data_IF_515539372862
#
_entry.id   IF_515539372862
#
_cell.length_a   1.000
_cell.length_b   1.000
_cell.length_c   1.000
_cell.angle_alpha   90.00
_cell.angle_beta   90.00
_cell.angle_gamma   90.00
#
_symmetry.space_group_name_H-M   'P 1'
#
loop_
_entity.id
_entity.type
_entity.pdbx_description
1 polymer ?
#
# COMPACT_ATOMS: atom_id res chain seq x y z
N UNK A 1 16.18 1.48 21.02
CA UNK A 1 16.52 2.07 20.17
C UNK A 1 15.60 3.30 19.96
N UNK A 2 15.26 4.26 19.62
CA UNK A 2 15.07 5.48 19.26
C UNK A 2 13.98 5.77 18.49
N UNK A 3 12.94 5.71 18.72
CA UNK A 3 11.38 5.31 17.54
C UNK A 3 10.56 6.42 18.12
N UNK A 4 10.09 7.20 16.87
CA UNK A 4 8.77 8.17 16.74
C UNK A 4 8.35 7.58 15.56
N UNK A 5 6.67 7.71 15.77
CA UNK A 5 5.76 7.49 14.96
C UNK A 5 5.03 8.65 14.59
N UNK A 6 4.91 8.88 13.32
CA UNK A 6 4.37 9.97 12.83
C UNK A 6 3.43 10.13 11.83
N UNK A 7 1.97 10.39 12.18
CA UNK A 7 0.74 10.45 11.45
C UNK A 7 0.40 11.86 10.88
N UNK A 8 0.22 11.41 9.56
CA UNK A 8 0.18 12.08 8.40
C UNK A 8 -0.62 11.73 7.26
N UNK A 9 -0.62 12.52 6.14
CA UNK A 9 -2.11 12.35 5.55
C UNK A 9 -1.44 11.29 4.28
N UNK A 10 -2.69 10.83 3.58
CA UNK A 10 -2.69 9.41 2.98
C UNK A 10 -1.88 9.89 1.53
N UNK A 11 -0.83 9.71 0.85
CA UNK A 11 -0.73 9.77 -0.46
C UNK A 11 0.19 8.77 -0.73
N UNK A 12 -0.22 8.26 -2.62
CA UNK A 12 0.89 7.37 -3.07
C UNK A 12 2.15 7.42 -2.70
N UNK A 13 2.84 8.61 -3.41
CA UNK A 13 4.35 9.17 -3.70
C UNK A 13 4.81 9.96 -2.39
N UNK A 14 4.37 11.07 -1.64
CA UNK A 14 4.91 11.80 -1.02
C UNK A 14 6.05 13.10 -1.59
N UNK A 15 5.97 13.25 -2.79
CA UNK A 15 6.79 14.02 -4.13
C UNK A 15 5.91 15.46 -3.75
N UNK A 16 5.19 15.89 -3.40
CA UNK A 16 4.08 17.09 -3.77
C UNK A 16 2.90 16.55 -4.36
N UNK A 17 1.64 17.55 -4.10
CA UNK A 17 0.86 17.59 -4.36
C UNK A 17 0.44 17.20 -5.83
N UNK A 18 -0.14 16.50 -6.44
CA UNK A 18 -0.51 17.08 -8.03
C UNK A 18 -2.01 16.11 -8.21
N UNK A 19 -2.32 16.30 -9.44
CA UNK A 19 -3.82 16.01 -9.44
C UNK A 19 -3.57 14.46 -9.59
N UNK A 20 -2.73 13.63 -10.14
CA UNK A 20 -2.27 11.78 -9.64
C UNK A 20 -2.24 11.27 -8.18
N UNK A 21 -1.91 12.46 -7.59
CA UNK A 21 -1.81 12.09 -5.94
C UNK A 21 -1.42 13.42 -5.38
N UNK A 22 -2.76 13.39 -4.43
CA UNK A 22 -3.46 14.77 -3.65
C UNK A 22 -2.99 13.51 -2.18
N UNK A 23 -2.81 14.35 -1.47
CA UNK A 23 -2.80 14.09 -0.38
C UNK A 23 -4.45 14.31 0.72
N UNK A 24 -4.64 12.62 1.17
CA UNK A 24 -6.38 12.50 1.73
C UNK A 24 -5.77 12.67 3.13
N UNK A 25 -6.52 13.25 3.83
CA UNK A 25 -6.41 13.32 5.38
C UNK A 25 -5.25 14.25 6.06
N UNK A 26 -4.56 14.12 7.11
CA UNK A 26 -3.92 14.88 7.52
C UNK A 26 -4.14 15.74 8.85
N UNK A 27 -3.42 16.43 9.50
CA UNK A 27 -4.23 17.61 10.37
C UNK A 27 -3.51 19.23 10.01
N UNK A 28 -4.01 19.37 8.66
CA UNK A 28 -3.83 20.63 8.17
C UNK A 28 -5.66 21.14 7.95
N UNK A 29 -5.87 22.58 8.66
CA UNK A 29 -7.04 23.44 8.27
C UNK A 29 -7.16 23.65 6.91
N UNK A 30 -5.86 23.89 6.31
CA UNK A 30 -5.83 24.36 5.06
C UNK A 30 -5.56 23.32 3.86
N UNK A 31 -6.32 23.23 3.11
CA UNK A 31 -6.31 22.31 1.95
C UNK A 31 -5.05 22.67 1.13
N UNK A 32 -4.37 23.42 1.54
CA UNK A 32 -3.26 24.34 -0.16
C UNK A 32 -1.71 23.89 0.66
N UNK A 33 -1.77 24.14 2.11
CA UNK A 33 -0.63 23.81 3.02
C UNK A 33 0.05 22.71 3.73
N UNK A 34 0.20 21.70 2.75
CA UNK A 34 0.40 20.35 3.21
C UNK A 34 1.78 19.61 2.95
N UNK A 35 2.80 20.35 3.99
CA UNK A 35 4.23 20.08 3.83
C UNK A 35 4.55 18.37 3.84
N UNK A 36 3.51 17.84 4.84
CA UNK A 36 3.64 16.13 4.91
C UNK A 36 4.02 16.00 3.32
N UNK A 37 3.16 16.35 2.15
CA UNK A 37 2.86 15.81 0.77
C UNK A 37 4.43 15.76 0.26
N UNK A 38 5.44 16.17 0.89
CA UNK A 38 6.80 16.07 0.29
C UNK A 38 7.80 15.11 1.20
N UNK A 39 7.14 14.40 2.22
CA UNK A 39 8.08 13.51 2.66
C UNK A 39 8.96 12.71 2.28
N UNK A 40 8.90 12.09 1.08
CA UNK A 40 9.82 11.18 0.51
C UNK A 40 10.09 11.82 -0.28
N UNK A 41 10.08 13.12 -1.13
CA UNK A 41 10.53 13.99 -1.59
C UNK A 41 12.03 13.53 -1.90
N UNK A 42 13.05 13.53 -2.76
CA UNK A 42 14.69 13.63 -2.56
C UNK A 42 14.95 14.96 -2.96
N UNK A 43 15.50 15.52 -2.04
CA UNK A 43 16.23 17.11 -2.41
C UNK A 43 17.93 16.34 -2.48
N UNK A 44 18.80 16.62 -3.05
CA UNK A 44 20.43 16.33 -3.15
C UNK A 44 20.28 15.39 -1.92
N UNK A 45 20.00 13.70 -2.39
CA UNK A 45 20.49 12.63 -1.59
C UNK A 45 19.67 13.20 0.12
N UNK A 46 18.79 13.76 0.19
CA UNK A 46 17.68 13.74 1.45
C UNK A 46 16.30 13.84 1.27
N UNK A 47 15.90 13.26 2.31
CA UNK A 47 14.62 13.29 2.45
C UNK A 47 14.26 14.40 3.37
N UNK A 48 13.40 15.31 3.63
CA UNK A 48 13.22 16.32 4.92
C UNK A 48 11.13 16.00 5.03
N UNK A 49 11.40 15.51 6.07
CA UNK A 49 10.03 15.20 6.55
C UNK A 49 9.37 15.77 7.53
N UNK A 50 7.90 16.16 7.83
CA UNK A 50 7.03 17.34 8.33
C UNK A 50 6.08 16.00 9.03
N UNK A 51 5.65 16.49 10.20
CA UNK A 51 4.90 15.98 10.86
C UNK A 51 3.97 16.87 11.82
N UNK A 52 3.27 17.74 11.99
CA UNK A 52 2.27 18.50 12.85
C UNK A 52 2.64 18.22 14.43
N UNK A 53 3.74 18.55 14.97
CA UNK A 53 3.56 18.38 16.59
C UNK A 53 2.88 19.37 17.07
N UNK A 54 1.79 18.54 18.38
CA UNK A 54 1.20 19.40 19.47
C UNK A 54 1.85 20.49 19.65
N UNK A 55 1.68 21.77 19.80
CA UNK A 55 2.11 22.72 20.38
C UNK A 55 3.38 23.61 19.17
N UNK A 56 3.55 22.78 18.32
CA UNK A 56 4.78 23.09 17.75
C UNK A 56 6.14 22.33 17.61
N UNK A 57 5.96 21.57 18.60
CA UNK A 57 7.22 20.71 19.44
C UNK A 57 7.09 19.48 19.53
N UNK A 58 8.23 19.20 18.99
CA UNK A 58 8.64 17.53 19.18
C UNK A 58 9.08 17.41 20.50
N UNK A 59 8.78 16.99 21.72
CA UNK A 59 9.24 16.75 22.46
C UNK A 59 10.88 15.65 22.48
N UNK A 60 11.85 15.76 22.49
CA UNK A 60 12.63 14.88 22.23
C UNK A 60 13.47 14.03 23.19
N UNK A 61 13.03 14.21 24.52
CA UNK A 61 13.08 13.41 25.91
C UNK A 61 12.10 12.36 25.61
N UNK A 62 11.00 12.29 25.64
CA UNK A 62 10.51 11.16 25.29
C UNK A 62 10.92 10.02 23.97
N UNK A 63 11.30 10.39 23.23
CA UNK A 63 11.87 10.08 22.50
C UNK A 63 13.44 9.01 22.78
N UNK A 64 14.04 9.74 23.49
CA UNK A 64 15.02 9.09 24.79
C UNK A 64 15.50 10.15 26.19
N UNK A 65 14.97 9.38 27.10
CA UNK A 65 15.53 9.79 28.54
C UNK A 65 16.94 10.75 28.88
N UNK A 66 17.82 10.40 27.83
CA UNK A 66 18.81 10.96 28.11
C UNK A 66 19.03 12.55 27.47
N UNK A 67 18.17 13.08 26.53
CA UNK A 67 18.03 14.19 25.99
C UNK A 67 17.76 15.12 27.07
N UNK A 68 18.21 16.46 26.92
CA UNK A 68 17.80 17.63 27.51
C UNK A 68 16.54 18.16 27.13
N UNK A 69 15.90 18.36 27.51
CA UNK A 69 14.92 19.60 27.26
C UNK A 69 15.69 20.90 26.42
N UNK A 70 16.39 21.05 26.46
CA UNK A 70 17.20 21.92 25.61
C UNK A 70 17.44 21.66 24.81
N UNK A 71 17.87 20.63 24.50
CA UNK A 71 18.36 20.05 23.28
C UNK A 71 17.45 20.01 22.25
N UNK A 72 17.75 21.06 20.90
CA UNK A 72 17.51 21.03 19.64
C UNK A 72 16.78 20.01 18.79
N UNK A 73 17.86 19.13 18.75
CA UNK A 73 17.82 17.75 17.68
C UNK A 73 18.29 16.46 18.51
N UNK A 74 17.75 15.52 17.89
CA UNK A 74 18.85 14.07 18.58
C UNK A 74 18.51 13.36 16.93
N UNK A 75 19.92 12.57 16.82
CA UNK A 75 19.77 11.92 15.52
C UNK A 75 19.48 10.20 16.16
N UNK A 76 20.06 9.57 14.80
CA UNK A 76 19.71 8.24 14.88
C UNK A 76 18.55 7.56 15.94
N UNK A 77 17.01 8.24 14.87
CA UNK A 77 15.60 7.89 15.05
C UNK A 77 15.20 6.94 14.19
N UNK A 78 14.78 5.84 13.95
CA UNK A 78 13.48 5.34 13.76
C UNK A 78 12.44 6.03 13.40
N UNK A 79 11.77 6.92 12.67
CA UNK A 79 10.60 7.18 12.39
C UNK A 79 9.93 6.75 11.22
N UNK A 80 8.85 6.46 12.35
CA UNK A 80 7.59 5.61 11.02
C UNK A 80 6.38 6.30 10.91
N UNK A 81 6.17 6.60 9.74
CA UNK A 81 5.69 7.25 8.97
C UNK A 81 3.94 6.70 8.89
N UNK A 82 2.96 6.91 9.45
CA UNK A 82 1.48 6.48 9.46
C UNK A 82 0.93 7.40 9.03
N UNK A 83 -0.44 6.57 8.22
CA UNK A 83 -1.47 7.38 7.28
C UNK A 83 -2.54 6.92 7.74
N UNK A 84 -3.86 7.12 7.90
CA UNK A 84 -5.20 6.72 7.45
C UNK A 84 -5.32 6.26 6.11
N UNK A 85 -5.67 5.39 5.97
CA UNK A 85 -6.20 4.35 4.41
C UNK A 85 -7.65 5.21 3.94
N UNK A 86 -8.13 5.68 3.06
CA UNK A 86 -8.48 6.02 2.75
C UNK A 86 -9.88 5.39 2.27
N UNK A 87 -9.72 4.41 2.04
CA UNK A 87 -10.68 2.86 1.59
C UNK A 87 -11.10 2.24 3.05
N UNK A 88 -10.87 2.63 4.24
CA UNK A 88 -10.85 1.83 5.31
C UNK A 88 -10.64 2.34 6.60
N UNK A 89 -10.93 2.34 7.70
CA UNK A 89 -11.09 2.76 9.45
C UNK A 89 -9.61 2.36 9.91
N UNK A 90 -8.86 1.99 8.95
CA UNK A 90 -7.21 1.85 9.69
C UNK A 90 -6.32 2.39 9.18
N UNK A 91 -5.70 2.66 10.42
CA UNK A 91 -4.24 3.39 9.82
C UNK A 91 -3.22 2.22 9.99
N UNK A 92 -2.07 2.39 8.74
CA UNK A 92 -1.20 1.94 8.51
C UNK A 92 0.22 2.77 8.17
N UNK A 93 1.17 1.38 8.74
CA UNK A 93 2.86 2.38 8.07
C UNK A 93 3.00 2.18 6.67
N UNK A 94 2.76 3.78 6.39
CA UNK A 94 3.46 3.85 4.28
C UNK A 94 4.61 3.76 4.57
N UNK A 95 5.61 4.14 5.33
CA UNK A 95 6.95 3.91 5.08
C UNK A 95 8.24 4.57 6.30
N UNK A 96 9.18 4.65 6.48
CA UNK A 96 10.08 5.12 7.87
C UNK A 96 11.72 6.00 7.04
N UNK A 97 11.44 6.48 7.97
CA UNK A 97 13.30 6.87 7.87
C UNK A 97 14.21 6.35 8.95
N UNK A 98 14.96 5.73 8.62
CA UNK A 98 15.84 4.94 9.31
C UNK A 98 16.91 6.12 9.51
N UNK A 99 17.79 5.88 10.97
CA UNK A 99 18.92 7.33 11.14
C UNK A 99 18.63 8.64 10.99
N UNK A 100 17.25 8.84 11.25
CA UNK A 100 16.94 10.44 11.14
C UNK A 100 17.55 11.09 12.46
N UNK A 101 17.12 12.60 11.55
CA UNK A 101 17.30 13.77 12.49
C UNK A 101 16.49 14.27 12.73
N UNK A 102 16.15 14.33 14.12
CA UNK A 102 14.44 14.51 14.74
C UNK A 102 14.82 15.73 15.21
N UNK A 103 14.56 17.10 14.75
CA UNK A 103 14.21 18.50 15.86
C UNK A 103 13.12 18.69 16.03
N UNK A 104 13.40 19.22 17.61
CA UNK A 104 12.36 20.14 18.48
C UNK A 104 11.34 21.16 17.99
N UNK A 105 11.69 21.98 16.78
CA UNK A 105 11.19 22.85 16.47
C UNK A 105 11.19 22.96 14.57
N UNK A 106 10.01 23.30 13.94
CA UNK A 106 10.18 23.52 12.47
C UNK A 106 11.40 24.14 12.17
N UNK A 107 11.99 23.88 10.95
CA UNK A 107 13.00 24.11 10.08
C UNK A 107 12.51 24.77 8.38
N UNK A 108 12.63 26.23 8.34
CA UNK A 108 11.98 25.93 6.79
C UNK A 108 12.89 25.82 5.73
N UNK A 109 12.33 25.13 4.75
CA UNK A 109 13.23 24.73 3.83
C UNK A 109 13.23 26.21 2.35
N UNK A 110 14.65 26.23 2.09
CA UNK A 110 15.11 26.97 1.26
C UNK A 110 14.61 26.97 0.05
N UNK A 111 14.67 25.32 -0.23
CA UNK A 111 14.13 25.03 -1.30
C UNK A 111 12.67 25.52 -2.57
N UNK A 112 12.96 25.87 -3.43
CA UNK A 112 11.84 26.61 -4.24
C UNK A 112 10.81 25.10 -4.76
N UNK A 113 11.79 23.49 -4.43
CA UNK A 113 10.99 22.36 -4.73
C UNK A 113 10.12 21.62 -4.59
N UNK A 114 10.55 22.35 -2.82
CA UNK A 114 9.69 21.72 -1.54
C UNK A 114 8.43 23.42 -1.51
N UNK A 115 8.45 24.25 -2.47
CA UNK A 115 7.44 25.04 -1.96
C UNK A 115 8.03 26.06 -0.87
N UNK A 116 9.20 25.87 -0.21
CA UNK A 116 9.38 26.78 0.82
C UNK A 116 8.86 25.69 2.02
N UNK A 117 8.51 25.06 2.04
CA UNK A 117 7.64 24.11 3.23
C UNK A 117 8.35 23.92 4.41
N UNK A 118 8.52 23.99 5.84
CA UNK A 118 9.07 23.11 6.79
C UNK A 118 8.93 22.37 6.62
N UNK A 119 9.89 21.46 7.53
CA UNK A 119 10.52 20.26 8.53
C UNK A 119 10.75 20.45 9.60
N UNK A 120 10.81 19.36 10.45
CA UNK A 120 11.16 19.01 11.23
C UNK A 120 11.71 17.34 11.70
N UNK A 121 12.31 16.42 10.39
CA UNK A 121 12.74 15.14 10.17
C UNK A 121 13.30 15.23 9.38
N UNK A 122 14.56 14.91 9.09
CA UNK A 122 15.43 14.65 8.03
C UNK A 122 16.11 13.17 8.09
N UNK A 123 16.32 12.47 7.16
CA UNK A 123 17.79 11.50 6.68
C UNK A 123 17.98 11.67 5.08
N UNK A 124 18.72 10.54 5.22
CA UNK A 124 19.31 10.04 3.84
C UNK A 124 18.63 9.82 3.35
N UNK A 125 18.51 10.07 1.82
CA UNK A 125 17.08 9.11 0.99
C UNK A 125 17.73 7.83 0.70
N UNK A 126 18.60 7.23 1.28
CA UNK A 126 18.96 5.76 1.27
C UNK A 126 18.33 4.76 2.33
N UNK A 127 18.48 5.87 3.41
CA UNK A 127 17.91 5.82 4.65
C UNK A 127 16.35 5.41 4.86
N UNK A 128 15.71 6.54 3.31
CA UNK A 128 14.18 6.53 3.52
C UNK A 128 13.71 5.07 2.61
N UNK A 129 12.57 4.81 3.53
CA UNK A 129 11.90 3.71 2.64
C UNK A 129 10.57 4.20 2.57
N UNK A 130 9.69 4.66 1.67
CA UNK A 130 8.46 4.39 1.20
C UNK A 130 7.83 3.21 0.56
N UNK A 131 6.49 2.54 1.34
CA UNK A 131 6.19 1.54 0.81
C UNK A 131 5.53 1.47 -0.42
N UNK A 132 5.39 1.04 -1.52
CA UNK A 132 4.19 0.70 -2.23
C UNK A 132 2.78 0.18 -1.49
N UNK A 133 1.49 0.66 -2.25
CA UNK A 133 0.63 1.09 -1.74
C UNK A 133 -0.06 -0.51 -1.15
N UNK A 134 0.06 -1.74 -1.89
CA UNK A 134 -0.18 -3.16 -1.67
C UNK A 134 0.57 -3.70 -0.64
N UNK A 135 1.60 -2.64 -0.43
CA UNK A 135 2.49 -3.52 0.88
C UNK A 135 2.69 -2.71 1.89
N UNK A 136 1.27 -1.94 2.06
CA UNK A 136 0.95 -1.23 3.42
C UNK A 136 -0.02 -1.43 3.86
N UNK A 137 0.21 -2.98 4.45
CA UNK A 137 -0.37 -4.07 4.98
C UNK A 137 -0.39 -3.89 6.42
N UNK A 138 0.90 -3.07 7.15
CA UNK A 138 1.25 -3.18 8.63
C UNK A 138 0.31 -2.11 9.55
N UNK A 139 -1.13 -2.91 9.91
CA UNK A 139 -1.94 -1.57 10.74
C UNK A 139 -1.35 -0.80 12.14
N UNK A 140 -1.62 0.02 12.19
CA UNK A 140 -1.14 1.04 13.54
C UNK A 140 -2.54 1.06 14.42
N UNK A 141 -2.43 0.17 15.42
CA UNK A 141 -3.53 0.19 16.93
C UNK A 141 -3.66 1.75 16.98
N UNK A 142 -5.09 2.00 17.42
CA UNK A 142 -5.65 3.17 17.94
C UNK A 142 -6.18 3.72 19.23
N UNK A 143 -5.58 4.58 19.82
CA UNK A 143 -6.34 4.52 21.18
C UNK A 143 -7.83 4.28 21.60
N UNK A 144 -8.05 4.75 20.43
CA UNK A 144 -9.99 4.52 20.35
C UNK A 144 -10.50 2.74 20.42
N UNK A 145 -9.42 2.19 20.03
CA UNK A 145 -9.82 0.55 19.84
C UNK A 145 -8.98 0.03 20.97
N UNK A 146 -7.63 0.58 21.29
CA UNK A 146 -6.48 -0.46 21.96
C UNK A 146 -6.36 0.49 23.66
N UNK A 147 -7.28 1.72 23.45
CA UNK A 147 -7.27 2.47 25.01
C UNK A 147 -5.64 3.13 25.12
N UNK A 148 -5.64 3.44 26.11
CA UNK A 148 -4.26 4.46 26.62
C UNK A 148 -3.62 3.96 26.49
N UNK A 149 -2.20 4.67 25.80
CA UNK A 149 -1.09 4.44 25.47
C UNK A 149 -1.04 4.10 24.01
N UNK A 150 -1.91 3.80 23.08
CA UNK A 150 -1.89 3.64 21.77
C UNK A 150 -2.11 5.10 21.18
N UNK A 151 -2.01 5.20 19.70
CA UNK A 151 -1.89 6.43 18.65
C UNK A 151 -3.35 6.85 18.83
N UNK A 152 -3.62 8.39 19.61
CA UNK A 152 -4.37 8.79 19.70
C UNK A 152 -5.24 10.04 18.29
N UNK A 153 -5.35 11.35 19.19
CA UNK A 153 -5.58 12.66 17.93
C UNK A 153 -4.48 13.05 18.21
N UNK A 154 -3.11 12.88 18.90
CA UNK A 154 -2.14 13.70 17.77
C UNK A 154 -1.41 12.88 16.89
N UNK A 155 -0.34 13.90 16.17
CA UNK A 155 0.20 13.40 15.06
C UNK A 155 1.49 12.87 15.53
N UNK A 156 1.81 12.78 16.35
CA UNK A 156 3.48 12.46 17.09
C UNK A 156 2.84 11.45 18.07
N UNK A 157 3.06 10.65 18.23
CA UNK A 157 3.21 9.04 19.35
C UNK A 157 4.72 8.88 19.48
N UNK A 158 4.94 8.37 20.56
CA UNK A 158 6.52 8.49 21.41
C UNK A 158 6.10 6.77 21.64
N UNK A 159 4.99 6.52 21.25
CA UNK A 159 5.04 4.75 22.04
C UNK A 159 5.83 4.75 23.42
N UNK A 160 5.69 5.53 24.32
CA UNK A 160 6.07 5.56 25.26
C UNK A 160 5.44 5.11 27.06
N UNK A 161 4.96 4.76 26.47
CA UNK A 161 3.78 4.47 27.54
C UNK A 161 4.27 3.09 27.99
N UNK A 162 4.01 2.91 29.58
CA UNK A 162 4.86 1.59 30.43
C UNK A 162 3.36 0.70 30.07
N UNK A 163 3.39 -0.47 29.12
CA UNK A 163 2.27 -1.34 28.81
C UNK A 163 2.93 -2.42 27.88
N UNK A 164 2.84 -3.88 28.16
CA UNK A 164 3.50 -4.81 27.54
C UNK A 164 2.86 -4.54 25.76
N UNK A 165 1.81 -4.47 25.84
CA UNK A 165 1.13 -4.59 24.42
C UNK A 165 1.69 -3.18 23.71
N UNK A 166 2.04 -2.28 24.21
CA UNK A 166 2.82 -1.10 23.06
C UNK A 166 4.00 -1.26 23.02
N UNK A 167 4.97 -2.34 24.06
CA UNK A 167 6.63 -2.59 23.41
C UNK A 167 6.48 -3.63 22.84
N UNK A 168 5.32 -4.44 22.92
CA UNK A 168 5.42 -5.91 21.59
C UNK A 168 4.80 -4.92 20.44
N UNK A 169 4.23 -4.56 20.52
CA UNK A 169 3.94 -3.32 19.25
C UNK A 169 5.04 -2.82 18.70
N UNK A 170 6.01 -1.94 19.30
CA UNK A 170 7.24 -1.30 19.22
C UNK A 170 8.17 -2.63 18.54
N UNK A 171 8.36 -3.42 19.17
CA UNK A 171 9.14 -4.54 18.95
C UNK A 171 9.06 -5.04 17.21
N UNK A 172 7.88 -5.81 17.16
CA UNK A 172 6.74 -6.04 15.95
C UNK A 172 7.28 -4.90 14.92
N UNK A 173 7.49 -3.35 15.15
CA UNK A 173 7.43 -2.62 13.79
C UNK A 173 8.74 -2.64 14.02
N UNK A 174 9.82 -3.02 14.55
CA UNK A 174 11.35 -2.56 14.86
C UNK A 174 12.12 -3.45 14.11
N UNK A 175 11.29 -4.64 14.01
CA UNK A 175 11.39 -6.42 13.58
C UNK A 175 10.84 -6.26 11.64
N UNK A 176 9.29 -5.71 11.98
CA UNK A 176 9.20 -5.82 10.33
C UNK A 176 10.24 -4.41 9.59
N UNK A 177 10.38 -3.61 9.90
CA UNK A 177 11.70 -2.91 9.40
C UNK A 177 12.88 -3.20 8.93
N UNK A 178 13.12 -4.58 9.82
CA UNK A 178 14.39 -5.13 10.18
C UNK A 178 14.37 -5.89 8.68
N UNK A 179 13.07 -7.13 8.85
CA UNK A 179 13.31 -7.88 8.11
C UNK A 179 12.79 -7.29 6.82
N UNK A 180 12.11 -5.94 6.34
CA UNK A 180 12.14 -5.10 4.74
C UNK A 180 13.28 -4.97 4.33
N UNK A 181 14.61 -4.70 4.77
CA UNK A 181 15.85 -4.14 4.83
C UNK A 181 16.88 -5.27 4.43
N UNK A 182 16.69 -6.27 4.73
CA UNK A 182 17.12 -7.61 4.59
C UNK A 182 16.37 -8.55 3.18
N UNK A 183 14.90 -8.50 3.02
CA UNK A 183 14.58 -8.19 1.37
C UNK A 183 15.14 -7.50 0.84
N UNK A 184 15.71 -6.14 1.18
CA UNK A 184 16.05 -5.27 0.10
C UNK A 184 17.06 -5.34 -0.50
N UNK A 185 18.14 -5.88 0.90
CA UNK A 185 20.06 -6.18 0.12
C UNK A 185 19.72 -7.68 -0.62
N UNK A 186 19.00 -8.79 0.17
CA UNK A 186 18.67 -10.11 -0.62
C UNK A 186 18.24 -9.52 -1.87
N UNK A 187 17.22 -8.80 -2.35
CA UNK A 187 16.26 -8.68 -3.64
C UNK A 187 17.12 -7.61 -4.42
N UNK A 188 18.44 -7.19 -4.29
CA UNK A 188 19.49 -6.65 -5.99
C UNK A 188 19.49 -7.57 -6.22
N UNK A 189 20.14 -9.09 -5.75
CA UNK A 189 20.36 -10.49 -6.67
C UNK A 189 19.06 -11.33 -6.63
N UNK A 190 17.74 -10.98 -6.37
CA UNK A 190 16.83 -12.21 -6.34
C UNK A 190 15.63 -11.67 -6.87
N UNK A 191 15.41 -10.12 -6.68
CA UNK A 191 14.07 -9.41 -7.19
C UNK A 191 13.63 -10.43 -8.03
N UNK A 192 13.70 -10.33 -9.02
CA UNK A 192 12.95 -11.39 -9.92
C UNK A 192 12.65 -12.36 -10.00
N UNK A 193 13.40 -13.32 -9.11
CA UNK A 193 12.42 -14.97 -8.89
C UNK A 193 12.11 -15.26 -7.85
N UNK A 194 12.01 -14.31 -6.58
CA UNK A 194 11.20 -14.59 -5.04
C UNK A 194 9.37 -13.87 -5.79
N UNK A 195 9.69 -12.32 -6.28
CA UNK A 195 8.73 -11.95 -6.60
C UNK A 195 7.72 -12.73 -8.12
N UNK A 196 7.97 -13.29 -8.62
CA UNK A 196 7.76 -14.46 -9.35
C UNK A 196 7.28 -15.62 -8.83
N UNK A 197 7.83 -16.31 -7.70
CA UNK A 197 7.41 -17.30 -7.25
C UNK A 197 5.98 -17.48 -6.21
N UNK A 198 6.03 -15.61 -5.76
CA UNK A 198 5.20 -15.83 -4.77
C UNK A 198 3.29 -15.01 -5.80
N UNK A 199 4.18 -14.48 -6.88
CA UNK A 199 2.97 -14.29 -7.62
C UNK A 199 2.54 -15.51 -8.03
N UNK A 200 3.69 -16.16 -8.95
CA UNK A 200 2.65 -17.47 -9.34
C UNK A 200 2.16 -18.73 -8.57
N UNK A 201 2.30 -18.31 -7.29
CA UNK A 201 1.56 -19.23 -6.06
C UNK A 201 0.53 -18.81 -5.82
N UNK A 202 -0.03 -16.97 -6.17
CA UNK A 202 -1.15 -16.45 -5.85
C UNK A 202 -1.91 -16.97 -7.05
N UNK A 203 -0.98 -17.11 -8.15
CA UNK A 203 -2.25 -17.37 -9.64
C UNK A 203 -2.32 -18.91 -9.16
N UNK A 204 -1.78 -19.91 -9.39
CA UNK A 204 -2.28 -20.93 -9.00
C UNK A 204 -3.18 -21.50 -7.99
N UNK A 205 -3.00 -20.93 -6.86
CA UNK A 205 -4.23 -20.98 -5.75
C UNK A 205 -5.30 -20.12 -6.39
N UNK A 206 -5.26 -19.29 -7.25
CA UNK A 206 -6.52 -18.74 -7.79
C UNK A 206 -7.04 -19.47 -8.69
N UNK A 207 -6.27 -20.24 -9.97
CA UNK A 207 -6.98 -21.24 -10.81
C UNK A 207 -7.01 -22.05 -9.80
N UNK A 208 -6.56 -22.94 -8.94
CA UNK A 208 -7.04 -24.34 -8.40
C UNK A 208 -8.49 -23.97 -7.62
N UNK A 209 -8.70 -22.65 -6.88
CA UNK A 209 -9.75 -21.96 -6.09
C UNK A 209 -11.28 -22.10 -7.02
N UNK A 210 -10.99 -21.18 -8.44
CA UNK A 210 -12.03 -21.01 -9.12
C UNK A 210 -12.46 -22.54 -9.63
N UNK A 211 -11.61 -23.60 -10.36
CA UNK A 211 -11.67 -25.01 -10.64
C UNK A 211 -12.28 -25.76 -10.07
N UNK A 212 -12.34 -25.54 -8.51
CA UNK A 212 -12.72 -26.53 -7.19
C UNK A 212 -14.50 -25.44 -7.61
N UNK A 213 -14.27 -24.40 -7.73
CA UNK A 213 -15.59 -23.77 -7.04
C UNK A 213 -16.51 -24.26 -8.15
N UNK A 214 -16.60 -24.25 -9.88
CA UNK A 214 -17.42 -24.19 -10.55
C UNK A 214 -17.12 -25.63 -11.43
N UNK A 215 -16.20 -26.53 -10.47
CA UNK A 215 -16.75 -28.18 -10.65
C UNK A 215 -17.48 -28.36 -9.76
N UNK A 216 -17.69 -27.85 -8.80
CA UNK A 216 -19.05 -27.92 -7.38
C UNK A 216 -20.20 -27.62 -8.46
N UNK A 217 -20.25 -26.24 -9.13
CA UNK A 217 -21.31 -25.69 -10.14
C UNK A 217 -22.11 -26.49 -11.15
N UNK A 218 -21.22 -27.79 -11.37
CA UNK A 218 -21.22 -28.77 -12.77
C UNK A 218 -20.56 -28.44 -14.05
N UNK A 219 -19.56 -27.72 -13.47
CA UNK A 219 -18.85 -27.37 -14.94
C UNK A 219 -17.77 -28.53 -14.68
N UNK A 220 -17.09 -28.62 -16.43
CA UNK A 220 -16.17 -29.07 -16.52
C UNK A 220 -15.31 -28.17 -17.26
N UNK A 221 -14.30 -28.68 -16.74
CA UNK A 221 -12.98 -27.59 -16.27
C UNK A 221 -11.65 -27.61 -17.34
N UNK A 222 -11.51 -27.18 -18.33
CA UNK A 222 -10.21 -26.96 -19.26
C UNK A 222 -9.61 -26.04 -19.35
N UNK A 223 -8.32 -26.45 -18.66
CA UNK A 223 -6.78 -25.38 -18.55
C UNK A 223 -6.68 -24.74 -20.00
N UNK A 224 -6.83 -23.05 -20.09
CA UNK A 224 -6.11 -22.56 -21.27
C UNK A 224 -4.47 -21.91 -21.23
N UNK A 225 -4.66 -21.98 -19.86
CA UNK A 225 -3.10 -21.23 -19.26
C UNK A 225 -1.82 -20.95 -20.73
N UNK A 226 -1.49 -22.05 -20.38
CA UNK A 226 -0.77 -22.16 -22.21
C UNK A 226 -0.95 -21.67 -23.63
N UNK A 227 -1.92 -21.43 -23.98
CA UNK A 227 -2.45 -21.32 -24.82
C UNK A 227 -2.40 -19.61 -25.59
N UNK A 228 -2.33 -19.06 -24.07
CA UNK A 228 -2.27 -17.60 -24.47
C UNK A 228 -3.44 -16.49 -25.57
N UNK A 229 -4.55 -17.50 -25.28
CA UNK A 229 -5.56 -16.98 -26.38
C UNK A 229 -6.73 -15.92 -25.53
N UNK A 230 -6.23 -15.67 -23.84
CA UNK A 230 -6.39 -14.07 -23.89
C UNK A 230 -7.88 -15.03 -22.32
N UNK A 231 -7.59 -16.19 -22.15
CA UNK A 231 -8.57 -16.50 -21.00
C UNK A 231 -7.87 -17.79 -20.26
N UNK A 232 -7.81 -18.37 -18.89
CA UNK A 232 -7.43 -18.92 -18.72
C UNK A 232 -8.00 -20.32 -18.49
N UNK A 233 -9.36 -20.57 -18.23
CA UNK A 233 -10.13 -21.71 -18.42
C UNK A 233 -10.99 -21.68 -19.42
N UNK A 234 -11.60 -22.81 -19.70
CA UNK A 234 -12.85 -22.94 -20.33
C UNK A 234 -13.67 -24.08 -19.24
N UNK A 235 -14.77 -23.55 -18.87
CA UNK A 235 -15.78 -23.75 -17.97
C UNK A 235 -17.35 -24.25 -18.99
N UNK A 236 -17.52 -25.70 -19.21
CA UNK A 236 -18.47 -26.21 -19.95
C UNK A 236 -19.40 -27.11 -18.91
N UNK A 237 -20.84 -26.60 -19.44
CA UNK A 237 -22.08 -26.84 -18.91
C UNK A 237 -23.03 -27.45 -19.82
N UNK A 238 -23.43 -28.50 -20.27
CA UNK A 238 -23.99 -28.55 -21.54
C UNK A 238 -23.44 -28.18 -22.80
N UNK A 239 -24.38 -27.38 -23.21
CA UNK A 239 -24.29 -26.39 -24.12
C UNK A 239 -23.81 -24.78 -23.93
N UNK A 240 -23.49 -24.76 -22.45
CA UNK A 240 -22.72 -23.30 -22.42
C UNK A 240 -21.28 -23.82 -22.36
N UNK A 241 -20.33 -22.90 -22.59
CA UNK A 241 -18.93 -22.97 -22.82
C UNK A 241 -18.70 -21.59 -22.13
N UNK A 242 -18.19 -20.87 -20.81
CA UNK A 242 -17.71 -19.87 -20.79
C UNK A 242 -16.36 -19.68 -20.49
N UNK A 243 -15.13 -18.60 -20.69
CA UNK A 243 -14.18 -18.10 -20.66
C UNK A 243 -14.00 -17.54 -19.36
N UNK A 244 -13.42 -18.05 -18.69
CA UNK A 244 -12.73 -17.60 -17.35
C UNK A 244 -11.41 -17.45 -17.33
N UNK A 245 -11.17 -15.90 -17.11
CA UNK A 245 -9.87 -15.30 -16.84
C UNK A 245 -9.95 -14.70 -15.36
N UNK A 246 -8.56 -15.62 -14.78
CA UNK A 246 -8.94 -15.93 -13.12
C UNK A 246 -7.25 -14.64 -12.88
N UNK A 247 -7.78 -13.99 -11.56
CA UNK A 247 -7.14 -13.17 -10.99
C UNK A 247 -6.91 -13.35 -10.09
N UNK A 248 -5.44 -13.79 -9.34
CA UNK A 248 -5.55 -13.93 -7.91
C UNK A 248 -4.98 -12.85 -7.42
N UNK A 249 -5.37 -12.02 -6.31
CA UNK A 249 -4.86 -11.21 -4.93
C UNK A 249 -4.67 -11.66 -3.85
N UNK A 250 -3.37 -11.58 -3.56
CA UNK A 250 -3.27 -11.78 -2.25
C UNK A 250 -3.40 -11.10 -1.19
N UNK A 251 -4.13 -9.67 -1.10
CA UNK A 251 -4.94 -8.74 -0.50
C UNK A 251 -6.49 -9.04 -0.22
N UNK A 252 -6.95 -8.40 0.67
CA UNK A 252 -8.49 -8.22 0.13
C UNK A 252 -8.79 -7.21 -0.66
N UNK A 253 -7.99 -6.13 -1.29
CA UNK A 253 -8.56 -5.33 -2.11
C UNK A 253 -8.75 -6.19 -3.26
N UNK A 254 -9.70 -5.44 -4.35
CA UNK A 254 -9.59 -5.90 -5.68
C UNK A 254 -8.89 -4.48 -7.06
N UNK A 255 -7.63 -4.99 -7.23
CA UNK A 255 -6.65 -4.30 -8.21
C UNK A 255 -6.27 -5.03 -8.80
N UNK A 256 -6.49 -5.66 -9.70
CA UNK A 256 -5.66 -6.28 -11.28
C UNK A 256 -5.56 -5.58 -12.02
N UNK A 257 -4.38 -6.53 -12.74
CA UNK A 257 -4.07 -5.93 -14.22
C UNK A 257 -4.39 -6.87 -14.76
N UNK A 258 -5.25 -6.11 -16.40
CA UNK A 258 -5.76 -6.52 -17.54
C UNK A 258 -4.71 -6.65 -18.40
N UNK A 259 -4.30 -7.31 -18.97
CA UNK A 259 -3.73 -7.22 -20.97
C UNK A 259 -4.37 -6.98 -21.64
N UNK A 260 -3.53 -6.06 -22.47
CA UNK A 260 -4.56 -5.71 -23.50
C UNK A 260 -5.37 -7.11 -24.64
N UNK A 261 -4.55 -8.48 -24.51
CA UNK A 261 -4.91 -9.36 -25.46
C UNK A 261 -6.39 -9.49 -24.23
N UNK A 262 -6.20 -9.91 -22.75
CA UNK A 262 -7.67 -10.08 -22.11
C UNK A 262 -8.28 -9.41 -22.51
N UNK A 263 -8.10 -8.17 -22.38
CA UNK A 263 -9.08 -7.21 -22.28
C UNK A 263 -9.80 -7.12 -23.94
N UNK A 264 -9.00 -7.08 -24.97
CA UNK A 264 -9.62 -7.37 -26.44
C UNK A 264 -10.60 -8.51 -26.50
N UNK A 265 -10.53 -9.34 -25.66
CA UNK A 265 -11.17 -11.00 -25.36
C UNK A 265 -12.35 -11.02 -24.64
N UNK A 266 -12.20 -10.29 -23.68
CA UNK A 266 -12.91 -9.68 -22.72
C UNK A 266 -14.32 -9.27 -23.48
N UNK A 267 -13.74 -8.44 -24.39
CA UNK A 267 -14.78 -7.18 -25.10
C UNK A 267 -15.40 -7.91 -26.04
N UNK A 268 -15.11 -8.89 -26.69
CA UNK A 268 -15.23 -9.67 -28.17
C UNK A 268 -16.19 -11.01 -27.29
N UNK A 269 -15.99 -11.27 -26.30
CA UNK A 269 -17.04 -12.30 -26.00
C UNK A 269 -17.86 -12.05 -24.77
N UNK A 270 -18.16 -11.08 -24.75
CA UNK A 270 -19.17 -10.27 -23.29
C UNK A 270 -20.03 -11.33 -22.40
N UNK A 271 -21.02 -11.96 -23.57
CA UNK A 271 -21.93 -13.14 -22.71
C UNK A 271 -21.50 -14.40 -22.29
N UNK A 272 -19.94 -14.46 -22.81
CA UNK A 272 -19.53 -15.88 -22.11
C UNK A 272 -18.64 -15.84 -21.00
N UNK A 273 -17.85 -13.94 -21.75
CA UNK A 273 -16.75 -14.37 -20.58
C UNK A 273 -17.02 -14.10 -19.26
N UNK A 274 -15.70 -14.40 -18.30
CA UNK A 274 -16.19 -14.01 -16.93
C UNK A 274 -14.40 -13.49 -16.42
N UNK A 275 -14.63 -12.59 -15.78
CA UNK A 275 -13.35 -12.15 -14.69
C UNK A 275 -13.65 -12.66 -13.73
N UNK A 276 -12.83 -13.84 -13.02
CA UNK A 276 -12.69 -14.37 -11.59
C UNK A 276 -11.83 -13.70 -11.06
N UNK A 277 -12.16 -13.02 -10.02
CA UNK A 277 -11.12 -12.07 -8.79
C UNK A 277 -11.33 -12.72 -7.99
N UNK A 278 -10.17 -13.39 -7.79
CA UNK A 278 -9.89 -14.36 -6.17
C UNK A 278 -9.03 -13.34 -4.76
N UNK A 279 -9.77 -13.07 -4.04
CA UNK A 279 -8.84 -12.06 -2.72
C UNK A 279 -8.77 -13.33 -1.68
N UNK A 280 -7.00 -12.97 -1.53
CA UNK A 280 -6.77 -13.65 -0.28
C UNK A 280 -6.29 -15.08 -0.57
N UNK A 281 -6.20 -14.94 -1.88
CA UNK A 281 -6.16 -16.32 -2.77
C UNK A 281 -5.31 -17.25 -1.79
N UNK A 282 -4.38 -16.80 -1.09
CA UNK A 282 -3.63 -18.30 -0.71
C UNK A 282 -3.87 -18.77 1.03
N UNK A 283 -4.14 -17.85 1.61
CA UNK A 283 -5.09 -18.42 2.87
C UNK A 283 -6.50 -17.73 3.26
N UNK A 284 -7.68 -17.73 2.64
CA UNK A 284 -8.77 -17.78 3.09
C UNK A 284 -9.39 -17.01 1.55
N UNK A 285 -9.31 -17.95 0.62
CA UNK A 285 -10.17 -17.25 -0.60
C UNK A 285 -11.28 -16.95 -0.63
N UNK A 286 -11.89 -15.95 -1.27
CA UNK A 286 -12.77 -15.08 -1.87
C UNK A 286 -12.89 -15.17 -3.46
N UNK A 287 -13.95 -15.45 -4.10
CA UNK A 287 -13.94 -15.05 -5.52
C UNK A 287 -15.35 -13.90 -5.58
N UNK A 288 -14.90 -13.50 -6.33
CA UNK A 288 -15.98 -12.28 -6.84
C UNK A 288 -16.21 -12.62 -8.68
N UNK A 289 -16.79 -12.84 -9.06
CA UNK A 289 -17.05 -13.14 -11.03
C UNK A 289 -17.89 -11.74 -11.57
N UNK A 290 -17.01 -10.83 -12.33
CA UNK A 290 -17.77 -9.94 -13.02
C UNK A 290 -18.22 -10.01 -14.58
N UNK A 291 -19.45 -10.30 -14.97
CA UNK A 291 -20.08 -10.06 -16.00
C UNK A 291 -20.78 -9.57 -17.09
N UNK A 292 -20.48 -8.78 -17.85
CA UNK A 292 -21.11 -8.25 -18.51
C UNK A 292 -22.67 -7.86 -18.52
N UNK A 293 -23.25 -6.37 -17.92
CA UNK A 293 -24.62 -6.14 -17.58
C UNK A 293 -24.64 -5.35 -19.24
N UNK A 294 -25.63 -5.64 -19.87
CA UNK A 294 -26.11 -5.09 -20.84
C UNK A 294 -27.01 -3.67 -20.69
N UNK A 295 -27.72 -3.98 -20.08
CA UNK A 295 -28.45 -2.80 -19.75
C UNK A 295 -27.75 -1.93 -18.45
N UNK A 296 -26.64 -2.11 -18.11
CA UNK A 296 -26.02 -0.71 -17.79
C UNK A 296 -24.53 -0.61 -17.97
N UNK A 297 -24.08 -1.75 -19.69
CA UNK A 297 -23.07 -1.30 -20.07
C UNK A 297 -21.83 -1.14 -19.44
N UNK A 298 -21.83 -2.40 -18.59
CA UNK A 298 -20.70 -2.30 -17.64
C UNK A 298 -20.24 -3.77 -17.63
N UNK A 299 -18.96 -4.08 -17.03
CA UNK A 299 -18.55 -5.45 -16.01
C UNK A 299 -19.06 -4.53 -14.78
N UNK A 300 -19.95 -6.25 -14.14
CA UNK A 300 -20.67 -5.92 -13.05
C UNK A 300 -20.39 -7.11 -12.22
N UNK A 301 -20.54 -7.21 -10.59
CA UNK A 301 -20.55 -8.75 -9.81
C UNK A 301 -21.34 -9.09 -10.19
N UNK A 302 -21.24 -10.82 -10.35
CA UNK A 302 -22.63 -11.47 -10.23
C UNK A 302 -23.71 -11.23 -9.60
N UNK A 303 -22.95 -11.52 -8.05
CA UNK A 303 -23.44 -11.73 -6.73
C UNK A 303 -24.49 -10.34 -6.33
N UNK A 304 -23.75 -9.22 -6.95
CA UNK A 304 -24.18 -8.10 -6.45
C UNK A 304 -24.01 -6.84 -7.85
N UNK A 305 -25.08 -6.32 -8.19
CA UNK A 305 -24.80 -5.17 -9.54
C UNK A 305 -24.25 -3.97 -9.38
N UNK A 306 -24.04 -3.21 -7.63
CA UNK A 306 -24.17 -2.48 -7.49
C UNK A 306 -22.36 -2.59 -7.22
N UNK A 307 -21.97 -3.32 -7.61
CA UNK A 307 -19.98 -3.56 -7.77
C UNK A 307 -19.75 -3.73 -9.41
N UNK A 308 -19.29 -2.30 -9.76
CA UNK A 308 -19.01 -2.04 -10.73
C UNK A 308 -17.14 -1.96 -11.05
N UNK A 309 -16.73 -2.63 -12.03
CA UNK A 309 -15.61 -2.88 -12.76
C UNK A 309 -15.05 -1.16 -13.12
N UNK A 310 -14.16 -0.65 -12.52
CA UNK A 310 -13.60 0.41 -13.61
C UNK A 310 -12.15 -0.18 -13.79
N UNK A 311 -12.31 -0.35 -15.42
CA UNK A 311 -10.72 -0.12 -16.23
C UNK A 311 -10.30 1.17 -16.88
N UNK A 312 -9.23 0.86 -16.05
CA UNK A 312 -8.03 2.37 -16.64
C UNK A 312 -7.38 2.02 -17.60
N UNK A 313 -7.03 2.59 -18.50
CA UNK A 313 -5.57 2.46 -19.05
C UNK A 313 -4.62 2.83 -18.82
N UNK A 314 -3.49 2.03 -18.69
CA UNK A 314 -2.31 2.10 -18.49
C UNK A 314 -1.52 2.70 -19.43
N UNK A 315 -0.80 3.95 -19.93
CA UNK A 315 0.10 4.04 -21.21
C UNK A 315 1.29 3.37 -20.56
N UNK A 316 2.11 2.35 -21.59
CA UNK A 316 3.47 1.57 -21.62
C UNK A 316 3.93 2.12 -22.20
N UNK A 317 5.04 2.57 -22.36
CA UNK A 317 6.15 2.86 -23.70
C UNK A 317 7.30 1.62 -23.51
N UNK A 318 7.61 0.88 -24.82
CA UNK A 318 8.79 0.19 -25.11
C UNK A 318 10.18 1.24 -25.08
N UNK A 319 11.50 1.31 -24.67
CA UNK A 319 12.52 1.60 -25.42
C UNK A 319 13.37 0.96 -25.84
N UNK A 320 13.72 0.76 -26.74
CA UNK A 320 14.89 -0.29 -27.49
C UNK A 320 16.41 0.55 -27.44
N UNK A 321 17.33 0.24 -27.30
CA UNK A 321 18.23 0.57 -27.79
C UNK A 321 18.81 -0.16 -29.70
N UNK A 322 18.89 0.65 -30.32
CA UNK A 322 19.80 0.45 -31.87
C UNK A 322 20.97 -0.08 -31.35
#
# INVERSE_FOLDING_TARGET
MRLLFANIGWMEHYKGNCKADMIVGGGSWDNNDKHEAFNFQDLNGSCYGYVQAVRGKINLSRIDKSVSKSDAMIDKVLVVWVAKRPDSDGSYIVGWYNNATVYADYHSSKSSARNRYSYNIVAKKDDCVLLPVDLRTMSVPRATTMGKGFLGQSNVWYADYDSISVQEFRDAVIDYVKKYKVKKNTVVKYQVKVDAKARKAVEEAAIKYVTKEDQKRGYEIVSREKDNIGWDLDATNGRICLKLEVKGVASSTISVHITHNEKSKMEANKKHYRLCVVINAIINPQMIVFVWDNSLGKWVSEDDNSIALEIAEIPSYIASVE
#
